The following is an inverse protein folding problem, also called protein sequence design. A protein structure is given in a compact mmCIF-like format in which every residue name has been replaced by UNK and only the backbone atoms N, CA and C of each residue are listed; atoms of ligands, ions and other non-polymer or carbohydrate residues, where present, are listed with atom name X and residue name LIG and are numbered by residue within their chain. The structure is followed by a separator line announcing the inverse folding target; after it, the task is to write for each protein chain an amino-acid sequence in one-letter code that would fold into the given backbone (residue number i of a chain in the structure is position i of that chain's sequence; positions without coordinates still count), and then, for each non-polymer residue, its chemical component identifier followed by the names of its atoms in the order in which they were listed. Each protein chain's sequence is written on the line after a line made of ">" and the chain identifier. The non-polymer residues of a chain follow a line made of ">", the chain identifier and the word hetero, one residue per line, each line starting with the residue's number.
data_IF_547548120454
#
_entry.id   IF_547548120454
#
_cell.length_a   1.000
_cell.length_b   1.000
_cell.length_c   1.000
_cell.angle_alpha   90.00
_cell.angle_beta   90.00
_cell.angle_gamma   90.00
#
_symmetry.space_group_name_H-M   'P 1'
#
loop_
_entity.id
_entity.type
_entity.pdbx_description
1 polymer ?
#
# COMPACT_ATOMS: atom_id res chain seq x y z
N UNK A 1 34.98 8.88 -12.48
CA UNK A 1 33.94 7.60 -11.64
C UNK A 1 33.49 7.37 -10.42
N UNK A 2 34.04 8.43 -9.17
CA UNK A 2 33.24 8.32 -8.38
C UNK A 2 31.42 9.09 -8.69
N UNK A 3 31.26 10.27 -9.42
CA UNK A 3 30.15 10.94 -9.61
C UNK A 3 29.01 10.32 -10.53
N UNK A 4 29.32 8.87 -11.30
CA UNK A 4 28.84 7.85 -11.57
C UNK A 4 28.09 7.03 -10.90
N UNK A 5 29.05 6.75 -9.64
CA UNK A 5 28.47 6.18 -8.79
C UNK A 5 27.41 6.29 -7.26
N UNK A 6 27.79 8.09 -7.12
CA UNK A 6 26.66 8.66 -6.44
C UNK A 6 25.39 9.11 -7.02
N UNK A 7 25.59 8.83 -8.39
CA UNK A 7 23.86 9.31 -9.21
C UNK A 7 23.80 8.14 -9.09
N UNK A 8 24.18 6.68 -9.09
CA UNK A 8 23.68 5.22 -9.26
C UNK A 8 23.01 5.00 -8.04
N UNK A 9 23.76 5.51 -6.81
CA UNK A 9 22.67 5.66 -5.35
C UNK A 9 21.91 6.56 -5.38
N UNK A 10 21.34 7.42 -6.13
CA UNK A 10 20.76 8.32 -6.01
C UNK A 10 19.77 7.66 -6.68
N UNK A 11 19.75 7.40 -7.78
CA UNK A 11 18.53 6.84 -8.54
C UNK A 11 18.02 5.52 -7.83
N UNK A 12 18.48 4.47 -7.22
CA UNK A 12 18.05 3.58 -6.10
C UNK A 12 17.32 3.86 -5.05
N UNK A 13 18.01 5.00 -4.42
CA UNK A 13 16.99 5.59 -3.40
C UNK A 13 15.55 6.28 -3.73
N UNK A 14 15.52 7.11 -5.22
CA UNK A 14 14.12 7.70 -5.48
C UNK A 14 13.34 6.21 -6.17
N UNK A 15 13.82 5.51 -6.67
CA UNK A 15 12.63 4.04 -7.10
C UNK A 15 12.79 3.96 -5.89
N UNK A 16 13.32 3.20 -4.62
CA UNK A 16 12.91 2.74 -3.41
C UNK A 16 11.57 3.38 -3.00
N UNK A 17 11.73 4.55 -2.74
CA UNK A 17 10.63 5.91 -1.87
C UNK A 17 9.59 6.04 -2.94
N UNK A 18 9.84 5.85 -4.70
CA UNK A 18 8.51 5.54 -5.21
C UNK A 18 7.86 4.77 -4.98
N UNK A 19 7.99 3.37 -4.83
CA UNK A 19 7.62 1.72 -4.69
C UNK A 19 7.22 1.67 -3.47
N UNK A 20 7.87 2.75 -2.56
CA UNK A 20 6.93 2.91 -0.97
C UNK A 20 5.52 3.38 -0.85
N UNK A 21 5.70 4.77 -2.14
CA UNK A 21 5.13 5.66 -1.81
C UNK A 21 3.62 5.03 -2.54
N UNK A 22 3.78 4.35 -3.46
CA UNK A 22 2.60 3.35 -4.49
C UNK A 22 2.21 2.36 -3.26
N UNK A 23 3.05 1.83 -2.61
CA UNK A 23 2.20 1.04 -1.76
C UNK A 23 1.56 1.40 -0.55
N UNK A 24 2.35 2.08 -0.03
CA UNK A 24 1.05 3.69 0.92
C UNK A 24 -0.02 4.15 0.27
N UNK A 25 -0.11 4.02 -1.18
CA UNK A 25 -1.23 5.30 -1.87
C UNK A 25 -2.56 4.09 -1.69
N UNK A 26 -1.92 2.46 -2.45
CA UNK A 26 -3.00 1.06 -2.51
C UNK A 26 -3.33 1.09 -1.27
N UNK A 27 -3.05 1.17 0.18
CA UNK A 27 -3.29 0.64 1.57
C UNK A 27 -4.19 1.76 2.11
N UNK A 28 -3.99 2.77 1.92
CA UNK A 28 -5.04 3.93 2.17
C UNK A 28 -6.59 3.65 1.42
N UNK A 29 -6.74 3.12 0.20
CA UNK A 29 -8.06 2.97 -1.08
C UNK A 29 -8.89 2.45 -0.05
N UNK A 30 -8.73 1.65 0.87
CA UNK A 30 -9.95 1.42 1.82
C UNK A 30 -10.00 2.59 2.62
N UNK A 31 -9.68 2.98 3.07
CA UNK A 31 -10.33 4.00 3.70
C UNK A 31 -10.67 5.80 2.77
N UNK A 32 -10.09 5.84 2.23
CA UNK A 32 -10.68 6.20 0.89
C UNK A 32 -12.18 6.33 0.54
N UNK A 33 -12.45 4.65 0.78
CA UNK A 33 -13.58 4.39 -0.19
C UNK A 33 -14.67 3.78 1.39
N UNK A 34 -14.58 4.88 2.58
CA UNK A 34 -15.21 4.93 3.75
C UNK A 34 -15.11 3.44 4.68
N UNK A 35 -14.07 2.21 4.41
CA UNK A 35 -14.35 1.34 4.66
C UNK A 35 -12.94 1.13 5.61
N UNK A 36 -12.94 -0.09 6.39
CA UNK A 36 -11.72 -0.33 7.43
C UNK A 36 -11.35 -2.08 7.05
N UNK A 37 -10.12 -1.84 6.84
CA UNK A 37 -9.23 -3.50 6.93
C UNK A 37 -9.56 -4.20 8.62
N UNK A 38 -10.81 -5.67 8.13
CA UNK A 38 -11.20 -6.79 8.54
C UNK A 38 -10.53 -7.78 8.45
N UNK A 39 -10.30 -8.51 9.43
CA UNK A 39 -9.93 -10.17 9.02
C UNK A 39 -10.54 -10.69 8.12
N UNK A 40 -10.22 -11.47 7.19
CA UNK A 40 -11.51 -12.57 5.95
C UNK A 40 -12.44 -13.30 6.72
N UNK A 41 -12.19 -13.56 8.26
CA UNK A 41 -13.45 -14.16 9.22
C UNK A 41 -14.16 -13.47 9.49
N UNK A 42 -14.14 -12.12 9.60
CA UNK A 42 -15.25 -11.31 10.19
C UNK A 42 -16.94 -11.48 8.87
N UNK A 43 -17.34 -11.67 9.30
CA UNK A 43 -18.63 -12.58 8.90
C UNK A 43 -19.53 -10.62 8.94
N UNK A 44 -20.38 -10.60 7.88
CA UNK A 44 -21.59 -9.75 8.33
C UNK A 44 -21.04 -8.64 7.26
N UNK A 45 -20.15 -7.84 6.90
CA UNK A 45 -19.59 -6.71 6.22
C UNK A 45 -19.88 -6.79 4.36
N UNK A 46 -20.14 -5.60 3.77
CA UNK A 46 -19.80 -5.49 2.43
C UNK A 46 -18.37 -5.79 2.21
N UNK A 47 -17.94 -6.46 1.47
CA UNK A 47 -15.96 -6.37 0.80
C UNK A 47 -15.78 -5.20 0.10
N UNK A 48 -14.91 -4.54 -0.15
CA UNK A 48 -14.65 -3.48 -0.91
C UNK A 48 -13.48 -3.80 -1.84
N UNK A 49 -13.72 -3.91 -3.06
CA UNK A 49 -12.31 -3.79 -3.97
C UNK A 49 -10.89 -2.80 -3.52
N UNK A 50 -10.44 -3.18 -2.55
CA UNK A 50 -9.45 -2.45 -2.22
C UNK A 50 -8.64 -3.04 -0.99
N UNK A 51 -7.18 -3.07 -1.44
CA UNK A 51 -6.31 -3.86 -0.86
C UNK A 51 -6.05 -3.17 0.71
N UNK A 52 -6.01 -4.00 1.47
CA UNK A 52 -4.91 -4.26 3.32
C UNK A 52 -3.28 -4.06 2.96
N UNK A 53 -3.18 -3.44 3.49
CA UNK A 53 -1.60 -3.51 4.03
C UNK A 53 -1.01 -4.98 4.52
N UNK A 54 -2.23 -5.78 5.65
CA UNK A 54 -2.52 -7.26 5.43
C UNK A 54 -2.67 -8.13 4.63
N UNK A 55 -2.05 -9.25 3.92
CA UNK A 55 -2.65 -10.22 3.65
C UNK A 55 -4.06 -10.85 3.74
N UNK A 56 -4.19 -11.10 5.18
CA UNK A 56 -5.29 -11.72 5.79
C UNK A 56 -6.35 -10.75 6.19
N UNK A 57 -6.35 -9.83 5.82
CA UNK A 57 -7.13 -8.86 5.89
C UNK A 57 -7.89 -8.29 4.91
N UNK A 58 -9.13 -8.11 4.82
CA UNK A 58 -9.85 -7.23 3.19
C UNK A 58 -10.37 -6.00 3.37
N UNK A 59 -10.72 -5.30 2.93
CA UNK A 59 -12.05 -4.24 3.15
C UNK A 59 -12.71 -4.71 3.30
N UNK A 60 -13.72 -4.22 4.26
CA UNK A 60 -14.85 -4.01 4.62
C UNK A 60 -15.71 -2.66 4.73
N UNK A 61 -16.86 -2.31 3.91
CA UNK A 61 -17.99 -1.24 4.53
C UNK A 61 -17.82 -0.74 5.44
N UNK A 62 -17.68 0.02 6.06
CA UNK A 62 -18.99 0.69 7.97
C UNK A 62 -19.94 0.53 7.59
#
# INVERSE_FOLDING_TARGET
>A
MRLLFLLLLFLVCLSQTASGHRKRKRFMECAKMGGACKYQRTHGCSILPAECKNRYKHCCRV
#
